data_IF_993698632851
#
_entry.id   IF_993698632851
#
_cell.length_a   1.000
_cell.length_b   1.000
_cell.length_c   1.000
_cell.angle_alpha   90.00
_cell.angle_beta   90.00
_cell.angle_gamma   90.00
#
_symmetry.space_group_name_H-M   'P 1'
#
loop_
_entity.id
_entity.type
_entity.pdbx_description
1 polymer ?
#
# COMPACT_ATOMS: atom_id res chain seq x y z
N UNK A 1 -37.50 26.79 -62.81
CA UNK A 1 -36.65 26.38 -61.05
C UNK A 1 -37.63 26.70 -60.06
N UNK A 2 -38.12 25.95 -59.07
CA UNK A 2 -39.15 25.71 -58.18
C UNK A 2 -38.52 26.44 -57.17
N UNK A 3 -38.68 27.94 -56.33
CA UNK A 3 -38.28 28.30 -54.84
C UNK A 3 -38.11 27.42 -53.68
N UNK A 4 -38.74 26.94 -53.77
CA UNK A 4 -38.83 25.63 -52.65
C UNK A 4 -37.45 24.99 -52.52
N UNK A 5 -37.28 24.33 -53.67
CA UNK A 5 -35.38 24.15 -53.54
C UNK A 5 -34.85 24.73 -53.80
N UNK A 6 -34.24 25.54 -53.21
CA UNK A 6 -33.57 26.87 -52.81
C UNK A 6 -33.36 26.84 -51.48
N UNK A 7 -34.80 26.98 -51.10
CA UNK A 7 -34.29 27.09 -49.41
C UNK A 7 -34.16 25.93 -49.07
N UNK A 8 -34.48 24.49 -48.87
CA UNK A 8 -33.71 23.38 -48.48
C UNK A 8 -32.16 23.44 -49.06
N UNK A 9 -31.95 23.58 -49.53
CA UNK A 9 -30.60 23.78 -49.84
C UNK A 9 -29.86 25.02 -48.76
N UNK A 10 -30.18 25.84 -48.63
CA UNK A 10 -29.83 27.07 -47.61
C UNK A 10 -29.84 26.28 -46.17
N UNK A 11 -30.74 25.51 -45.86
CA UNK A 11 -30.90 25.18 -44.47
C UNK A 11 -30.31 23.62 -44.55
N UNK A 12 -30.06 23.04 -45.46
CA UNK A 12 -28.74 22.03 -45.20
C UNK A 12 -27.29 22.15 -45.50
N UNK A 13 -27.52 23.63 -46.08
CA UNK A 13 -25.81 23.86 -45.71
C UNK A 13 -25.69 24.55 -44.09
N UNK A 14 -26.33 25.24 -43.64
CA UNK A 14 -26.42 25.62 -42.32
C UNK A 14 -26.26 24.80 -41.46
N UNK A 15 -26.81 23.61 -41.30
CA UNK A 15 -26.67 21.77 -40.61
C UNK A 15 -25.50 21.59 -40.44
N UNK A 16 -24.49 21.91 -41.49
CA UNK A 16 -23.54 21.06 -41.72
C UNK A 16 -22.25 21.41 -41.10
N UNK A 17 -22.58 22.96 -39.87
CA UNK A 17 -21.43 23.81 -39.67
C UNK A 17 -21.63 24.11 -38.00
N UNK A 18 -22.70 23.02 -37.45
CA UNK A 18 -22.55 23.20 -35.98
C UNK A 18 -22.06 21.80 -36.33
N UNK A 19 -20.42 22.09 -35.98
CA UNK A 19 -19.79 20.74 -35.52
C UNK A 19 -20.19 20.66 -34.02
N UNK A 20 -21.49 20.31 -33.29
CA UNK A 20 -21.41 20.10 -32.40
C UNK A 20 -20.11 20.17 -31.53
N UNK A 21 -19.71 20.80 -31.30
CA UNK A 21 -18.64 21.19 -29.90
C UNK A 21 -19.42 19.81 -29.04
N UNK A 22 -18.87 19.16 -28.63
CA UNK A 22 -19.17 17.97 -28.02
C UNK A 22 -19.08 18.79 -26.64
N UNK A 23 -19.72 18.28 -25.53
CA UNK A 23 -20.25 19.39 -24.64
C UNK A 23 -18.91 19.48 -23.63
N UNK A 24 -17.91 20.23 -23.36
CA UNK A 24 -17.26 19.84 -22.28
C UNK A 24 -17.80 19.37 -21.04
N UNK A 25 -18.14 18.14 -20.53
CA UNK A 25 -18.71 17.86 -19.69
C UNK A 25 -18.43 19.01 -18.12
N UNK A 26 -19.28 18.88 -17.01
CA UNK A 26 -19.95 19.65 -16.31
C UNK A 26 -19.05 19.19 -14.83
N UNK A 27 -17.94 18.26 -15.12
CA UNK A 27 -16.76 18.27 -14.34
C UNK A 27 -16.07 18.98 -14.25
N UNK A 28 -15.26 19.26 -13.00
CA UNK A 28 -14.18 20.16 -12.46
C UNK A 28 -13.31 19.90 -11.45
N UNK A 29 -12.01 19.93 -11.84
CA UNK A 29 -10.98 19.51 -10.78
C UNK A 29 -10.53 20.88 -11.09
N UNK A 30 -9.65 20.99 -9.79
CA UNK A 30 -8.74 22.47 -9.16
C UNK A 30 -7.69 21.75 -8.35
N UNK A 31 -6.74 22.40 -8.92
CA UNK A 31 -5.74 21.94 -8.36
C UNK A 31 -4.76 23.20 -8.28
N UNK A 32 -4.18 23.15 -7.06
CA UNK A 32 -2.86 24.40 -6.75
C UNK A 32 -1.74 23.25 -6.68
N UNK A 33 -0.78 24.08 -7.59
CA UNK A 33 0.71 22.90 -6.96
C UNK A 33 1.53 24.63 -6.70
N UNK A 34 3.51 23.93 -6.52
CA UNK A 34 4.16 24.94 -6.32
C UNK A 34 5.05 25.35 -7.19
N UNK A 35 4.17 24.78 -8.66
CA UNK A 35 5.28 24.86 -10.01
C UNK A 35 4.84 26.58 -10.31
N UNK A 36 6.16 26.82 -10.38
CA UNK A 36 6.53 28.36 -10.87
C UNK A 36 5.80 28.66 -12.09
N UNK A 37 5.41 29.82 -12.79
CA UNK A 37 4.92 30.44 -14.26
C UNK A 37 5.90 29.71 -15.06
N UNK A 38 5.48 29.26 -16.05
CA UNK A 38 6.62 28.43 -17.17
C UNK A 38 6.85 27.19 -17.26
N UNK A 39 6.86 26.59 -15.75
CA UNK A 39 6.94 25.41 -15.78
C UNK A 39 5.92 24.12 -15.91
N UNK A 40 6.38 22.76 -16.66
CA UNK A 40 5.60 22.01 -17.06
C UNK A 40 4.96 21.05 -16.30
N UNK A 41 3.65 20.86 -16.73
CA UNK A 41 2.98 20.01 -15.37
C UNK A 41 2.78 18.42 -16.15
N UNK A 42 2.73 17.51 -15.73
CA UNK A 42 2.35 16.61 -16.93
C UNK A 42 1.34 15.54 -15.71
N UNK A 43 0.49 15.24 -16.55
CA UNK A 43 -0.76 14.43 -15.74
C UNK A 43 -1.31 13.29 -17.03
N UNK A 44 -1.47 12.02 -16.15
CA UNK A 44 -2.30 11.00 -17.32
C UNK A 44 -3.96 11.40 -17.15
N UNK A 45 -5.33 11.11 -18.07
CA UNK A 45 -6.06 11.28 -17.83
C UNK A 45 -7.15 10.31 -18.31
N UNK A 46 -8.35 10.02 -18.19
CA UNK A 46 -9.14 9.90 -18.94
C UNK A 46 -10.83 10.85 -19.43
N UNK A 47 -11.41 10.48 -20.37
CA UNK A 47 -12.21 11.71 -19.94
C UNK A 47 -13.76 10.43 -19.63
N UNK A 48 -14.75 10.52 -19.66
CA UNK A 48 -16.13 9.08 -19.10
C UNK A 48 -16.42 9.70 -20.52
N UNK A 49 -16.69 8.53 -20.94
CA UNK A 49 -17.22 8.03 -22.15
C UNK A 49 -18.69 7.55 -22.46
N UNK A 50 -19.17 7.22 -21.14
CA UNK A 50 -20.60 6.85 -21.07
C UNK A 50 -20.27 4.93 -20.96
N UNK A 51 -21.18 4.36 -20.66
CA UNK A 51 -21.31 2.95 -20.44
C UNK A 51 -21.46 2.29 -21.98
N UNK A 52 -20.98 1.46 -21.68
CA UNK A 52 -21.15 -0.15 -22.20
C UNK A 52 -22.61 -1.22 -21.70
N UNK A 53 -22.14 -1.83 -22.91
CA UNK A 53 -23.62 -2.94 -22.98
C UNK A 53 -23.65 -3.35 -21.46
N UNK A 54 -22.94 -3.66 -20.98
CA UNK A 54 -22.64 -4.58 -19.76
C UNK A 54 -22.03 -3.77 -18.36
N UNK A 55 -22.38 -2.20 -18.24
CA UNK A 55 -22.51 -1.51 -17.74
C UNK A 55 -21.38 -1.11 -16.90
N UNK A 56 -19.70 -1.32 -17.56
CA UNK A 56 -18.44 -0.39 -17.56
C UNK A 56 -18.50 0.92 -17.99
N UNK A 57 -17.89 1.50 -17.47
CA UNK A 57 -17.52 2.66 -18.16
C UNK A 57 -16.30 2.65 -19.61
N UNK A 58 -16.84 3.46 -20.14
CA UNK A 58 -16.07 3.71 -21.26
C UNK A 58 -15.08 4.86 -21.19
N UNK A 59 -13.93 4.75 -21.21
CA UNK A 59 -12.57 6.07 -21.52
C UNK A 59 -12.05 6.28 -22.40
N UNK A 60 -12.30 7.21 -22.77
CA UNK A 60 -12.34 8.47 -23.67
C UNK A 60 -10.87 9.24 -23.86
N UNK A 61 -9.65 8.96 -24.66
CA UNK A 61 -8.90 10.01 -24.62
C UNK A 61 -8.67 11.43 -24.68
N UNK A 62 -8.52 12.19 -23.76
CA UNK A 62 -8.41 13.38 -23.86
C UNK A 62 -8.43 14.16 -24.74
N UNK A 63 -8.91 15.12 -25.33
CA UNK A 63 -9.31 16.04 -26.33
C UNK A 63 -8.95 17.61 -25.96
N UNK A 64 -7.96 18.16 -25.83
CA UNK A 64 -8.45 19.67 -25.75
C UNK A 64 -9.13 20.13 -26.33
N UNK A 65 -9.87 21.00 -26.16
CA UNK A 65 -11.29 21.83 -26.88
C UNK A 65 -12.19 21.63 -26.97
N UNK A 66 -12.44 20.24 -27.09
CA UNK A 66 -13.57 19.00 -27.58
C UNK A 66 -13.83 18.53 -26.36
N UNK A 67 -13.28 17.73 -25.39
CA UNK A 67 -14.08 17.36 -24.06
C UNK A 67 -13.11 17.17 -22.83
N UNK A 68 -12.51 18.21 -22.77
CA UNK A 68 -11.72 18.95 -21.70
C UNK A 68 -11.36 20.33 -22.30
N UNK A 69 -11.28 20.97 -20.61
CA UNK A 69 -10.66 22.22 -21.09
C UNK A 69 -9.93 22.55 -19.91
N UNK A 70 -8.57 23.33 -20.00
CA UNK A 70 -7.84 23.98 -18.64
C UNK A 70 -7.80 25.51 -18.64
N UNK A 71 -8.04 26.31 -17.60
CA UNK A 71 -7.93 27.43 -17.24
C UNK A 71 -6.45 27.40 -16.35
N UNK A 72 -5.13 28.40 -16.07
CA UNK A 72 -4.34 28.76 -15.29
C UNK A 72 -3.72 27.79 -15.98
N UNK A 73 -3.19 27.48 -17.31
CA UNK A 73 -2.36 26.54 -18.08
C UNK A 73 -2.78 27.11 -19.24
N UNK A 74 -1.16 27.07 -20.08
CA UNK A 74 -0.76 27.40 -21.76
C UNK A 74 -0.24 26.34 -22.29
N UNK A 75 -0.13 26.09 -23.67
CA UNK A 75 0.43 24.86 -24.73
C UNK A 75 -0.11 23.36 -24.27
N UNK A 76 -1.30 23.24 -23.58
CA UNK A 76 -1.89 22.33 -23.42
C UNK A 76 -1.88 21.22 -24.84
N UNK A 77 -1.27 19.98 -24.59
CA UNK A 77 -1.43 19.22 -25.34
C UNK A 77 -1.47 17.98 -24.87
N UNK A 78 -2.28 16.71 -25.62
CA UNK A 78 -2.78 15.45 -25.31
C UNK A 78 -2.81 14.06 -26.36
N UNK A 79 -2.17 13.51 -25.40
CA UNK A 79 -1.72 12.52 -26.67
C UNK A 79 -1.96 10.96 -26.10
N UNK A 80 -2.85 10.77 -26.32
CA UNK A 80 -3.63 9.11 -25.83
C UNK A 80 -3.86 9.68 -24.47
N UNK A 81 -3.79 9.36 -23.12
CA UNK A 81 -3.95 9.28 -21.72
C UNK A 81 -2.88 10.98 -21.82
N UNK A 82 -2.12 10.79 -22.45
CA UNK A 82 -0.71 11.69 -21.40
C UNK A 82 -1.61 13.27 -22.00
N UNK A 83 -0.74 14.17 -20.94
CA UNK A 83 -1.68 15.65 -21.11
C UNK A 83 -0.37 16.05 -20.42
N UNK A 84 0.02 17.29 -20.95
CA UNK A 84 1.44 17.87 -20.37
C UNK A 84 0.76 19.60 -21.31
N UNK A 85 0.85 20.48 -19.78
CA UNK A 85 1.08 21.47 -20.13
C UNK A 85 1.80 22.68 -19.57
N UNK A 86 2.12 23.93 -19.43
CA UNK A 86 2.49 24.43 -19.06
C UNK A 86 1.71 25.83 -18.32
N UNK A 87 2.60 25.50 -16.67
CA UNK A 87 1.51 26.20 -15.91
C UNK A 87 2.00 27.96 -16.02
N UNK A 88 0.78 28.71 -15.73
CA UNK A 88 0.52 29.90 -16.23
C UNK A 88 0.26 31.11 -14.64
N UNK A 89 0.38 29.49 -13.92
CA UNK A 89 0.59 30.77 -12.12
C UNK A 89 0.19 28.72 -11.30
N UNK A 90 0.18 29.46 -9.88
CA UNK A 90 0.03 27.92 -9.24
C UNK A 90 -1.65 27.47 -9.24
N UNK A 91 -2.50 28.02 -9.65
CA UNK A 91 -3.86 27.66 -10.09
C UNK A 91 -3.84 27.19 -11.37
N UNK A 92 -4.68 25.65 -11.48
CA UNK A 92 -5.03 24.90 -12.51
C UNK A 92 -6.20 24.36 -12.15
N UNK A 93 -7.00 24.98 -13.35
CA UNK A 93 -8.96 24.28 -13.59
C UNK A 93 -8.70 23.44 -14.91
N UNK A 94 -9.17 22.35 -14.44
CA UNK A 94 -9.66 21.28 -15.21
C UNK A 94 -11.64 21.22 -15.56
N UNK A 95 -11.41 21.65 -16.90
CA UNK A 95 -13.12 21.35 -17.05
C UNK A 95 -13.38 20.63 -17.51
N UNK A 96 -13.72 18.97 -17.60
CA UNK A 96 -14.48 17.78 -17.96
C UNK A 96 -15.49 16.31 -17.10
N UNK A 97 -15.29 15.52 -18.21
CA UNK A 97 -16.16 14.77 -16.97
C UNK A 97 -15.10 13.65 -17.01
N UNK A 98 -13.81 14.41 -16.05
CA UNK A 98 -12.71 13.40 -15.83
C UNK A 98 -12.96 11.69 -15.06
N UNK A 99 -12.69 10.66 -15.24
CA UNK A 99 -12.76 9.44 -14.66
C UNK A 99 -11.87 9.09 -14.07
N UNK A 100 -10.47 9.59 -14.69
CA UNK A 100 -9.01 8.89 -14.30
C UNK A 100 -8.11 10.13 -14.06
N UNK A 101 -7.66 10.04 -13.13
CA UNK A 101 -6.49 11.37 -13.32
C UNK A 101 -5.19 10.46 -12.30
N UNK A 102 -4.22 10.59 -13.00
CA UNK A 102 -3.14 10.32 -12.58
C UNK A 102 -1.82 11.50 -12.85
N UNK A 103 -1.91 12.19 -11.25
CA UNK A 103 -0.90 13.58 -11.27
C UNK A 103 0.16 13.53 -10.16
N UNK A 104 1.38 12.55 -10.59
CA UNK A 104 2.33 12.02 -9.91
C UNK A 104 3.34 13.06 -9.22
N UNK A 105 3.80 13.70 -8.23
CA UNK A 105 5.03 14.19 -8.06
C UNK A 105 5.29 15.40 -8.90
N UNK A 106 4.16 16.04 -9.11
CA UNK A 106 3.97 17.37 -9.79
C UNK A 106 4.03 18.49 -9.11
N UNK A 107 4.36 18.62 -8.01
CA UNK A 107 3.90 19.76 -6.56
C UNK A 107 2.82 20.12 -6.33
N UNK A 108 1.77 19.35 -6.80
CA UNK A 108 0.67 19.65 -6.48
C UNK A 108 0.34 19.28 -4.38
N UNK A 109 -0.42 20.87 -4.29
CA UNK A 109 -0.61 21.04 -2.95
C UNK A 109 -1.33 20.74 -2.22
N UNK A 110 -2.85 21.04 -3.25
CA UNK A 110 -4.07 20.96 -2.84
C UNK A 110 -4.91 20.65 -4.31
N UNK A 111 -6.11 19.72 -4.07
CA UNK A 111 -6.81 19.14 -5.17
C UNK A 111 -8.28 19.40 -4.42
N UNK A 112 -9.06 19.74 -5.45
CA UNK A 112 -10.46 19.90 -5.11
C UNK A 112 -11.26 18.98 -6.16
N UNK A 113 -11.75 18.05 -5.75
CA UNK A 113 -12.47 17.11 -6.62
C UNK A 113 -14.04 16.93 -6.40
N UNK A 114 -14.68 17.69 -5.58
CA UNK A 114 -16.38 18.15 -5.07
C UNK A 114 -17.03 17.89 -6.46
N UNK A 115 -16.27 18.21 -7.56
CA UNK A 115 -17.22 18.90 -9.08
C UNK A 115 -16.99 17.39 -10.04
N UNK A 116 -16.31 16.44 -9.11
CA UNK A 116 -15.64 15.43 -10.20
C UNK A 116 -16.67 14.02 -9.89
N UNK A 117 -17.58 14.13 -10.28
CA UNK A 117 -18.97 13.29 -9.96
C UNK A 117 -18.51 11.82 -10.96
N UNK A 118 -17.88 11.90 -12.24
CA UNK A 118 -16.98 10.76 -12.62
C UNK A 118 -16.32 10.16 -12.39
N UNK A 119 -15.32 10.34 -11.73
CA UNK A 119 -14.14 10.40 -10.69
C UNK A 119 -14.11 9.09 -10.86
N UNK A 120 -13.46 7.78 -11.41
CA UNK A 120 -13.49 6.64 -11.01
C UNK A 120 -12.00 5.81 -10.38
N UNK A 121 -10.68 6.59 -10.68
CA UNK A 121 -9.85 6.69 -9.83
C UNK A 121 -8.82 7.72 -10.04
N UNK A 122 -8.13 8.27 -8.57
CA UNK A 122 -7.42 8.86 -8.50
C UNK A 122 -5.65 9.14 -8.03
N UNK A 123 -4.78 9.16 -8.72
CA UNK A 123 -3.51 9.05 -8.22
C UNK A 123 -2.64 10.48 -7.99
N UNK A 124 -2.35 10.40 -7.04
CA UNK A 124 -1.75 11.97 -6.56
C UNK A 124 -0.40 11.74 -5.84
N UNK A 125 0.33 10.84 -5.76
CA UNK A 125 1.41 9.94 -5.04
C UNK A 125 2.31 11.27 -5.49
N UNK A 126 3.50 11.30 -4.18
CA UNK A 126 4.60 11.70 -4.11
C UNK A 126 4.18 13.24 -4.35
N UNK A 127 3.29 13.54 -4.21
CA UNK A 127 2.70 15.28 -4.14
C UNK A 127 2.57 16.02 -2.89
N UNK A 128 3.04 17.22 -2.22
CA UNK A 128 3.29 17.66 -0.71
C UNK A 128 1.65 18.40 -0.62
N UNK A 129 0.92 17.22 -0.82
CA UNK A 129 -0.67 17.68 -0.28
C UNK A 129 -0.91 17.01 1.06
N UNK A 130 -1.44 18.78 1.67
CA UNK A 130 -1.68 18.20 3.30
C UNK A 130 -3.05 17.79 3.98
N UNK A 131 -4.24 17.88 3.33
CA UNK A 131 -5.50 17.09 3.45
C UNK A 131 -6.12 16.67 1.84
N UNK A 132 -7.11 15.73 1.86
CA UNK A 132 -7.74 15.52 0.55
C UNK A 132 -9.01 15.58 0.99
N UNK A 133 -10.38 15.81 0.37
CA UNK A 133 -11.31 15.36 0.67
C UNK A 133 -12.24 14.92 -0.64
N UNK A 134 -12.87 13.51 -0.51
CA UNK A 134 -13.46 13.00 -1.83
C UNK A 134 -15.02 12.42 -1.51
N UNK A 135 -15.16 13.37 -0.51
CA UNK A 135 -16.84 12.93 0.00
C UNK A 135 -17.73 13.16 -1.17
N UNK A 136 -17.07 14.04 -2.28
CA UNK A 136 -18.16 14.04 -3.03
C UNK A 136 -17.74 13.53 -4.88
N UNK A 137 -16.63 12.21 -4.05
CA UNK A 137 -16.76 11.35 -5.28
C UNK A 137 -17.21 10.39 -5.15
N UNK A 138 -18.52 9.80 -5.25
CA UNK A 138 -19.81 8.71 -4.84
C UNK A 138 -18.49 7.35 -6.29
N UNK A 139 -18.24 7.56 -7.36
CA UNK A 139 -17.88 6.73 -8.16
C UNK A 139 -16.57 5.71 -7.76
N UNK A 140 -15.67 6.71 -6.94
CA UNK A 140 -14.37 6.02 -7.07
C UNK A 140 -14.53 5.13 -6.33
N UNK A 141 -13.46 4.17 -7.02
CA UNK A 141 -12.91 2.85 -7.37
C UNK A 141 -11.42 2.67 -5.97
N UNK A 142 -10.60 3.28 -6.86
CA UNK A 142 -9.12 3.82 -6.60
C UNK A 142 -8.72 4.84 -6.43
N UNK A 143 -7.90 4.91 -4.96
CA UNK A 143 -7.24 5.90 -4.56
C UNK A 143 -5.74 5.97 -4.15
N UNK A 144 -4.78 6.21 -4.50
CA UNK A 144 -3.55 6.36 -4.49
C UNK A 144 -3.02 7.97 -4.14
N UNK A 145 -2.37 7.78 -2.96
CA UNK A 145 -1.80 9.14 -2.15
C UNK A 145 -0.41 8.81 -1.71
N UNK A 146 0.18 7.16 -2.03
CA UNK A 146 1.46 6.86 -1.43
C UNK A 146 2.78 7.77 -1.67
N UNK A 147 3.17 8.07 -0.66
CA UNK A 147 4.00 9.36 -0.19
C UNK A 147 4.02 10.54 -0.56
N UNK A 148 3.06 10.85 -0.57
CA UNK A 148 2.24 12.30 0.05
C UNK A 148 2.69 12.58 1.35
N UNK A 149 3.95 13.09 1.55
CA UNK A 149 4.95 12.97 3.24
C UNK A 149 4.10 14.12 3.82
N UNK A 150 3.13 14.91 3.58
CA UNK A 150 2.18 16.04 4.29
C UNK A 150 0.86 15.91 4.58
N UNK A 151 0.45 14.56 4.23
CA UNK A 151 -0.85 14.01 3.78
C UNK A 151 -1.26 13.60 5.32
N UNK A 152 -1.99 14.75 5.95
CA UNK A 152 -2.70 14.31 7.60
C UNK A 152 -3.80 13.82 7.84
N UNK A 153 -4.87 14.26 6.70
CA UNK A 153 -6.66 14.17 6.58
C UNK A 153 -6.95 14.08 5.19
N UNK A 154 -7.49 12.34 5.00
CA UNK A 154 -8.22 12.04 4.06
C UNK A 154 -10.18 11.92 4.65
N UNK A 155 -10.45 12.13 4.25
CA UNK A 155 -12.46 12.00 4.03
C UNK A 155 -12.66 11.31 2.86
N UNK A 156 -13.29 10.32 3.55
CA UNK A 156 -13.72 9.00 2.43
C UNK A 156 -15.30 8.62 2.62
N UNK A 157 -15.92 9.51 4.02
CA UNK A 157 -17.38 9.35 3.76
C UNK A 157 -18.34 9.10 2.90
N UNK A 158 -18.33 9.59 2.22
CA UNK A 158 -19.29 9.11 0.53
C UNK A 158 -18.76 8.71 -0.77
N UNK A 159 -17.58 7.61 -0.36
CA UNK A 159 -16.99 6.77 -1.15
C UNK A 159 -17.23 5.43 -1.06
N UNK A 160 -18.50 4.90 -1.31
CA UNK A 160 -19.09 3.47 -0.76
C UNK A 160 -18.67 2.55 -2.21
N UNK A 161 -18.11 2.67 -3.52
CA UNK A 161 -17.09 1.98 -4.20
C UNK A 161 -15.86 1.85 -4.46
N UNK A 162 -15.29 2.50 -3.37
CA UNK A 162 -13.98 1.63 -3.12
C UNK A 162 -13.58 0.73 -3.25
N UNK A 163 -12.63 0.04 -3.58
CA UNK A 163 -11.92 -1.22 -3.66
C UNK A 163 -10.41 -0.90 -3.74
N UNK A 164 -9.75 -0.22 -3.62
CA UNK A 164 -8.61 0.02 -3.63
C UNK A 164 -7.95 1.54 -2.82
N UNK A 165 -7.33 1.45 -1.62
CA UNK A 165 -6.63 2.55 -1.51
C UNK A 165 -5.29 2.24 -0.77
N UNK A 166 -4.55 3.51 -1.47
CA UNK A 166 -3.18 3.13 -1.11
C UNK A 166 -2.28 4.73 -0.41
N UNK A 167 -2.39 5.13 0.94
CA UNK A 167 -2.07 5.97 1.85
C UNK A 167 -0.27 5.67 2.36
N UNK A 168 0.34 5.04 1.97
CA UNK A 168 1.66 4.82 2.64
C UNK A 168 2.16 5.39 2.29
N UNK A 169 3.41 5.89 3.67
CA UNK A 169 4.31 6.88 3.81
C UNK A 169 3.58 8.85 3.26
N UNK A 170 2.78 8.73 4.20
CA UNK A 170 1.92 9.67 4.90
C UNK A 170 2.25 10.07 6.51
N UNK A 171 1.33 10.82 6.86
CA UNK A 171 1.31 11.48 8.28
C UNK A 171 -0.12 11.38 8.68
N UNK A 172 -0.86 10.28 8.19
CA UNK A 172 -2.52 10.26 8.41
C UNK A 172 -2.20 9.42 10.15
N UNK A 173 -3.17 9.80 10.82
CA UNK A 173 -2.98 9.50 12.48
C UNK A 173 -4.12 8.88 12.35
N UNK A 174 -5.04 8.88 11.81
CA UNK A 174 -5.97 7.84 11.84
C UNK A 174 -6.75 8.01 10.71
N UNK A 175 -7.83 7.06 9.72
CA UNK A 175 -8.53 6.34 8.67
C UNK A 175 -10.08 6.02 9.18
N UNK A 176 -10.69 6.91 8.85
CA UNK A 176 -12.42 6.41 8.82
C UNK A 176 -13.07 5.59 7.96
N UNK A 177 -12.99 4.03 7.67
CA UNK A 177 -13.21 2.82 6.89
C UNK A 177 -14.56 2.68 7.12
N UNK A 178 -15.58 3.44 7.66
CA UNK A 178 -16.53 2.32 7.80
C UNK A 178 -17.53 2.42 6.81
N UNK A 179 -17.48 3.79 5.87
CA UNK A 179 -18.61 3.65 4.94
C UNK A 179 -17.62 3.16 3.66
N UNK A 180 -16.51 2.21 3.73
CA UNK A 180 -16.28 1.21 2.66
C UNK A 180 -15.78 -0.21 2.70
N UNK A 181 -17.35 -1.18 2.33
CA UNK A 181 -17.19 -2.09 3.12
C UNK A 181 -16.75 -3.17 1.66
N UNK A 182 -16.62 -2.57 0.75
CA UNK A 182 -15.91 -3.32 -0.74
C UNK A 182 -14.65 -2.95 -0.83
N UNK A 183 -13.72 -2.45 -0.45
CA UNK A 183 -12.28 -2.46 -0.31
C UNK A 183 -12.14 -4.38 -0.07
N UNK A 184 -11.02 -4.42 -1.18
CA UNK A 184 -10.04 -5.61 -1.51
C UNK A 184 -9.24 -5.76 -1.25
N UNK A 185 -8.41 -4.61 -1.67
CA UNK A 185 -6.71 -3.96 -1.08
C UNK A 185 -6.71 -2.40 0.10
N UNK A 186 -5.75 -2.60 0.71
CA UNK A 186 -5.57 -1.35 1.81
C UNK A 186 -3.72 -1.19 2.15
N UNK A 187 -3.71 -0.32 1.79
CA UNK A 187 -2.24 -0.01 2.16
C UNK A 187 -2.46 1.35 2.66
N UNK A 188 -1.76 1.35 4.39
CA UNK A 188 -1.58 2.18 4.94
C UNK A 188 -0.46 2.30 5.97
N UNK A 189 1.12 1.18 4.96
CA UNK A 189 2.31 1.33 5.85
C UNK A 189 2.48 2.38 5.75
N UNK A 190 3.79 2.07 6.69
CA UNK A 190 4.74 3.25 6.82
C UNK A 190 4.22 4.76 7.01
N UNK A 191 3.12 4.72 8.25
CA UNK A 191 2.65 5.93 9.14
C UNK A 191 2.81 6.07 10.31
N UNK A 192 4.00 6.09 10.70
CA UNK A 192 4.71 5.68 11.88
C UNK A 192 3.70 6.68 13.10
N UNK A 193 2.84 7.24 12.76
CA UNK A 193 1.57 8.19 13.66
C UNK A 193 0.31 7.52 13.52
N UNK A 194 0.11 6.29 13.14
CA UNK A 194 -1.00 5.89 12.50
C UNK A 194 -0.55 4.56 13.78
N UNK A 195 -1.11 4.82 15.50
CA UNK A 195 -1.44 3.51 16.22
C UNK A 195 -2.52 2.48 16.27
N UNK A 196 -3.25 2.72 14.96
CA UNK A 196 -4.63 1.70 14.94
C UNK A 196 -5.59 2.00 14.22
N UNK A 197 -5.97 0.93 13.27
CA UNK A 197 -7.02 1.11 12.47
C UNK A 197 -7.70 -0.01 12.68
N UNK A 198 -9.52 0.60 12.30
CA UNK A 198 -10.42 -0.23 12.68
C UNK A 198 -10.83 -0.95 11.28
N UNK A 199 -10.52 -2.55 10.79
CA UNK A 199 -10.40 -3.22 9.73
C UNK A 199 -11.63 -4.19 9.96
N UNK A 200 -12.82 -4.25 11.04
CA UNK A 200 -13.85 -5.25 11.30
C UNK A 200 -15.05 -4.45 10.16
N UNK A 201 -14.93 -3.78 9.71
CA UNK A 201 -16.13 -3.15 9.15
C UNK A 201 -15.80 -3.58 6.96
N UNK A 202 -14.47 -4.07 6.79
CA UNK A 202 -13.78 -4.42 5.70
C UNK A 202 -14.11 -6.12 5.16
N UNK A 203 -15.23 -6.61 4.71
CA UNK A 203 -15.70 -7.90 4.91
C UNK A 203 -14.98 -8.33 3.95
N UNK A 204 -14.56 -7.46 2.53
CA UNK A 204 -14.31 -7.87 1.41
C UNK A 204 -12.84 -8.11 1.17
N UNK A 205 -12.05 -7.30 2.55
CA UNK A 205 -10.36 -7.23 2.48
C UNK A 205 -9.84 -8.28 2.09
N UNK A 206 -9.29 -8.49 1.20
CA UNK A 206 -8.23 -9.32 0.67
C UNK A 206 -6.74 -9.36 0.94
N UNK A 207 -6.16 -8.10 0.61
CA UNK A 207 -4.66 -7.57 1.05
C UNK A 207 -4.76 -6.39 2.27
N UNK A 208 -4.11 -6.42 3.16
CA UNK A 208 -3.81 -5.50 4.14
C UNK A 208 -2.30 -5.40 4.29
N UNK A 209 -1.73 -3.87 3.97
CA UNK A 209 -0.24 -3.50 4.53
C UNK A 209 -0.23 -2.78 5.47
N UNK A 210 -0.31 -2.78 6.86
CA UNK A 210 -0.04 -1.46 7.89
C UNK A 210 1.30 -2.09 8.70
N UNK A 211 2.39 -2.50 7.94
CA UNK A 211 4.00 -2.51 7.97
C UNK A 211 4.35 -1.37 8.43
N UNK A 212 5.07 -0.83 9.71
CA UNK A 212 6.29 -0.13 9.67
C UNK A 212 5.15 1.18 10.45
N UNK A 213 3.65 1.07 11.19
CA UNK A 213 3.36 2.00 11.96
C UNK A 213 3.55 1.87 13.47
N UNK A 214 2.62 2.31 14.54
CA UNK A 214 3.16 1.91 15.74
C UNK A 214 2.25 1.30 16.49
N UNK A 215 1.63 0.27 15.59
CA UNK A 215 0.21 -0.33 16.11
C UNK A 215 0.71 -1.65 17.31
N UNK A 216 -0.07 -1.74 19.10
CA UNK A 216 0.17 -2.62 19.48
C UNK A 216 -1.17 -3.49 19.57
N UNK A 217 -1.91 -3.54 18.46
CA UNK A 217 -3.24 -4.27 18.25
C UNK A 217 -3.44 -4.22 16.63
N UNK A 218 -4.12 -5.42 16.23
CA UNK A 218 -4.78 -5.71 15.31
C UNK A 218 -5.36 -7.13 15.21
N UNK A 219 -7.19 -6.29 14.73
CA UNK A 219 -7.96 -7.23 14.58
C UNK A 219 -8.60 -7.48 13.16
N UNK A 220 -7.86 -8.69 12.65
CA UNK A 220 -8.44 -9.12 11.19
C UNK A 220 -9.74 -10.21 11.29
N UNK A 221 -10.10 -9.90 12.55
CA UNK A 221 -11.41 -11.17 12.25
C UNK A 221 -12.49 -11.43 11.52
N UNK A 222 -12.68 -10.58 11.14
CA UNK A 222 -13.96 -10.10 9.98
C UNK A 222 -13.39 -10.20 8.76
N UNK A 223 -12.11 -10.01 8.46
CA UNK A 223 -11.10 -10.32 7.21
C UNK A 223 -11.27 -11.47 6.95
N UNK A 224 -12.32 -12.50 6.82
CA UNK A 224 -12.47 -13.60 6.39
C UNK A 224 -11.91 -14.02 4.68
N UNK A 225 -12.03 -13.13 4.00
CA UNK A 225 -11.29 -13.01 2.54
C UNK A 225 -9.84 -12.73 2.38
N UNK A 226 -9.12 -12.44 3.31
CA UNK A 226 -7.68 -12.14 3.38
C UNK A 226 -6.69 -12.93 3.36
N UNK A 227 -6.27 -13.05 1.85
CA UNK A 227 -4.90 -13.63 1.22
C UNK A 227 -3.87 -13.03 1.67
N UNK A 228 -3.49 -11.60 1.85
CA UNK A 228 -2.16 -11.19 2.12
C UNK A 228 -2.24 -10.40 3.17
N UNK A 229 -1.64 -10.60 4.98
CA UNK A 229 -1.32 -9.79 5.53
C UNK A 229 0.43 -9.37 5.66
N UNK A 230 0.59 -8.29 5.24
CA UNK A 230 1.96 -7.19 5.85
C UNK A 230 1.82 -6.49 7.28
N UNK A 231 2.26 -6.55 8.40
CA UNK A 231 1.81 -5.95 9.43
C UNK A 231 3.14 -6.22 10.49
N UNK A 232 4.38 -6.20 9.58
CA UNK A 232 5.91 -6.05 9.90
C UNK A 232 6.07 -4.91 10.56
N UNK A 233 7.23 -4.78 11.10
CA UNK A 233 7.39 -3.16 11.97
C UNK A 233 6.83 -2.53 12.53
N UNK A 234 5.75 -3.16 13.79
CA UNK A 234 4.74 -2.58 14.36
C UNK A 234 4.69 -3.40 16.22
N UNK A 235 4.62 -2.66 16.74
CA UNK A 235 4.28 -3.15 18.69
C UNK A 235 3.66 -4.12 19.10
N UNK A 236 3.36 -5.15 17.80
CA UNK A 236 1.99 -5.94 18.22
C UNK A 236 3.41 -7.49 19.27
N UNK A 237 2.30 -7.18 20.31
CA UNK A 237 2.86 -9.11 21.36
C UNK A 237 2.01 -10.10 20.90
N UNK A 238 0.78 -9.55 19.86
CA UNK A 238 0.06 -10.81 20.00
C UNK A 238 -0.21 -10.62 18.76
N UNK A 239 -0.89 -11.72 17.60
CA UNK A 239 -1.48 -11.65 16.62
C UNK A 239 -2.60 -12.83 16.41
N UNK A 240 -3.65 -12.94 16.29
CA UNK A 240 -4.59 -14.05 15.85
C UNK A 240 -5.36 -13.85 14.00
N UNK A 241 -5.69 -15.03 13.61
CA UNK A 241 -5.62 -15.05 12.03
C UNK A 241 -6.40 -16.05 12.02
N UNK A 242 -7.20 -17.24 13.03
CA UNK A 242 -7.79 -18.37 13.23
C UNK A 242 -8.99 -17.87 11.66
N UNK A 243 -9.85 -16.76 11.66
CA UNK A 243 -10.60 -16.51 10.79
C UNK A 243 -10.30 -16.20 9.10
N UNK A 244 -9.02 -16.36 8.71
CA UNK A 244 -8.54 -15.89 7.98
C UNK A 244 -7.96 -17.08 7.32
N UNK A 245 -9.10 -17.75 6.69
CA UNK A 245 -8.45 -19.66 6.30
C UNK A 245 -8.08 -19.30 4.94
N UNK A 246 -7.78 -18.29 4.28
CA UNK A 246 -7.45 -18.28 2.66
C UNK A 246 -6.11 -17.49 2.89
N UNK A 247 -5.63 -16.91 3.79
CA UNK A 247 -3.88 -16.44 3.87
C UNK A 247 -3.58 -16.95 3.59
N UNK A 248 -2.41 -16.68 2.47
CA UNK A 248 -1.28 -17.21 1.81
C UNK A 248 -0.27 -16.46 2.44
N UNK A 249 0.07 -15.35 2.08
CA UNK A 249 1.30 -14.23 2.91
C UNK A 249 1.20 -13.76 4.23
N UNK A 250 2.10 -14.16 4.83
CA UNK A 250 1.98 -13.87 6.54
C UNK A 250 3.70 -13.28 6.63
N UNK A 251 3.39 -11.42 6.87
CA UNK A 251 4.37 -10.99 7.09
C UNK A 251 4.16 -9.88 8.49
N UNK A 252 4.90 -10.92 9.69
CA UNK A 252 4.92 -10.08 10.94
C UNK A 252 6.14 -9.66 12.01
N UNK A 253 7.44 -9.86 10.98
CA UNK A 253 8.46 -9.61 11.79
C UNK A 253 8.79 -8.06 11.91
N UNK A 254 9.40 -7.85 12.98
CA UNK A 254 9.93 -6.51 13.56
C UNK A 254 8.81 -5.92 14.61
N UNK A 255 7.82 -7.11 15.41
CA UNK A 255 7.02 -7.24 16.13
C UNK A 255 7.47 -7.41 17.50
N UNK A 256 7.34 -8.12 18.49
CA UNK A 256 7.10 -8.14 20.03
C UNK A 256 6.79 -9.50 20.16
N UNK A 257 6.35 -10.37 19.14
CA UNK A 257 5.47 -12.03 19.21
C UNK A 257 6.75 -13.11 19.68
N UNK A 258 6.26 -13.64 20.55
CA UNK A 258 7.62 -14.32 21.43
C UNK A 258 6.60 -15.41 22.42
N UNK A 259 7.32 -16.49 22.81
CA UNK A 259 6.97 -17.49 23.39
C UNK A 259 5.67 -18.03 23.10
N UNK A 260 4.73 -17.70 24.45
CA UNK A 260 3.16 -18.33 24.60
C UNK A 260 2.75 -17.54 23.78
N UNK A 261 3.03 -15.98 22.95
CA UNK A 261 2.05 -15.32 21.90
C UNK A 261 2.37 -15.96 20.49
N UNK A 262 3.66 -15.82 20.71
CA UNK A 262 3.97 -17.16 18.79
C UNK A 262 3.39 -18.39 19.22
N UNK A 263 3.19 -19.11 19.68
CA UNK A 263 2.57 -20.42 20.21
C UNK A 263 1.27 -20.41 19.48
N UNK A 264 0.56 -19.34 20.07
CA UNK A 264 -1.01 -19.19 19.72
C UNK A 264 -0.82 -18.82 18.16
N UNK A 265 -0.45 -17.76 17.89
CA UNK A 265 -0.25 -17.29 16.81
C UNK A 265 0.07 -18.86 15.69
N UNK A 266 0.96 -19.47 15.97
CA UNK A 266 1.39 -20.53 15.30
C UNK A 266 0.12 -21.38 15.25
N UNK A 267 -0.52 -21.75 16.35
CA UNK A 267 -2.14 -22.70 16.63
C UNK A 267 -3.13 -21.86 15.78
N UNK A 268 -3.34 -20.52 15.33
CA UNK A 268 -4.38 -19.44 14.40
C UNK A 268 -3.83 -19.62 13.14
N UNK A 269 -2.55 -20.45 12.76
CA UNK A 269 -1.99 -20.38 11.11
C UNK A 269 -3.09 -21.62 10.48
N UNK A 270 -3.97 -21.01 9.58
CA UNK A 270 -4.80 -22.17 8.68
C UNK A 270 -3.76 -23.33 8.67
N UNK A 271 -4.34 -24.57 8.77
CA UNK A 271 -3.92 -25.84 8.56
C UNK A 271 -3.86 -26.49 7.00
N UNK A 272 -2.99 -26.44 5.78
CA UNK A 272 -3.15 -26.85 4.80
C UNK A 272 -2.91 -28.09 4.56
N UNK A 273 -3.45 -28.51 3.50
CA UNK A 273 -4.14 -29.94 3.60
C UNK A 273 -3.55 -30.51 2.08
N UNK A 274 -3.58 -29.49 0.95
CA UNK A 274 -3.00 -29.61 -1.05
C UNK A 274 -2.23 -28.27 -1.44
N UNK A 275 -1.14 -28.54 -1.14
CA UNK A 275 -0.33 -27.95 -2.19
C UNK A 275 -0.24 -26.39 -2.23
N UNK A 276 -0.35 -25.57 -1.32
CA UNK A 276 -0.78 -24.22 -1.33
C UNK A 276 0.41 -23.81 -0.85
N UNK A 277 1.85 -22.95 -1.82
CA UNK A 277 2.77 -22.56 -0.90
C UNK A 277 2.20 -21.53 0.06
N UNK A 278 2.17 -21.45 1.15
CA UNK A 278 2.31 -20.88 2.48
C UNK A 278 3.24 -20.06 3.14
N UNK A 279 3.41 -18.57 2.77
CA UNK A 279 4.39 -18.26 3.58
C UNK A 279 4.39 -17.35 5.05
N UNK A 280 5.12 -17.37 5.88
CA UNK A 280 5.09 -16.87 6.97
C UNK A 280 6.54 -16.20 7.10
N UNK A 281 6.61 -14.96 6.80
CA UNK A 281 7.64 -14.18 7.23
C UNK A 281 7.31 -13.31 8.02
N UNK A 282 8.59 -14.21 9.52
CA UNK A 282 8.09 -14.04 11.13
C UNK A 282 9.45 -13.22 11.99
N UNK A 283 10.51 -13.18 10.64
CA UNK A 283 11.56 -12.72 11.86
C UNK A 283 13.14 -11.72 10.83
N UNK A 284 13.72 -10.99 11.23
CA UNK A 284 14.23 -10.24 10.37
C UNK A 284 15.37 -9.84 11.26
N UNK A 285 16.39 -10.64 11.17
CA UNK A 285 17.96 -10.80 12.19
C UNK A 285 18.43 -9.02 11.73
N UNK A 286 18.07 -8.32 10.58
CA UNK A 286 19.01 -7.22 9.82
C UNK A 286 18.34 -5.88 10.53
N UNK A 287 17.01 -6.24 10.57
CA UNK A 287 16.17 -4.91 11.54
C UNK A 287 16.89 -5.47 13.39
N UNK A 288 17.53 -3.96 13.59
CA UNK A 288 18.02 -3.46 14.96
C UNK A 288 16.98 -4.14 16.52
N UNK A 289 15.42 -3.63 16.00
CA UNK A 289 14.58 -3.17 17.01
C UNK A 289 13.53 -4.89 16.93
N UNK A 290 14.00 -6.03 16.14
CA UNK A 290 13.20 -7.12 16.01
C UNK A 290 13.36 -7.72 17.45
N UNK A 291 12.43 -8.00 18.11
CA UNK A 291 11.41 -9.04 19.01
C UNK A 291 11.01 -9.80 19.10
N UNK A 292 10.39 -10.15 17.97
CA UNK A 292 9.80 -11.78 17.50
C UNK A 292 11.07 -12.73 18.09
N UNK A 293 10.44 -13.90 18.14
CA UNK A 293 11.30 -14.77 18.25
C UNK A 293 10.58 -16.07 18.12
N UNK A 294 11.21 -17.39 16.98
CA UNK A 294 10.71 -18.41 17.05
C UNK A 294 11.74 -19.12 16.98
N UNK A 295 11.31 -20.04 18.01
CA UNK A 295 12.61 -21.56 18.21
C UNK A 295 12.16 -22.28 17.38
N UNK A 296 13.38 -23.67 17.46
CA UNK A 296 13.14 -24.43 16.40
C UNK A 296 11.75 -25.36 16.63
N UNK A 297 11.28 -25.76 17.63
CA UNK A 297 10.34 -26.38 17.75
C UNK A 297 8.99 -25.10 16.90
N UNK A 298 9.28 -24.42 17.27
CA UNK A 298 8.00 -23.90 16.73
C UNK A 298 7.80 -23.22 15.20
N UNK A 299 8.96 -23.37 14.35
CA UNK A 299 9.47 -24.01 12.95
C UNK A 299 9.06 -24.38 12.55
N UNK A 300 9.40 -26.10 13.81
CA UNK A 300 8.68 -27.09 12.82
C UNK A 300 7.23 -27.18 13.02
N UNK A 301 6.23 -26.58 14.16
CA UNK A 301 4.95 -26.53 14.47
C UNK A 301 4.37 -25.84 13.13
N UNK A 302 5.27 -24.65 12.75
CA UNK A 302 4.52 -23.89 11.59
C UNK A 302 4.49 -24.75 10.11
N UNK A 303 5.67 -25.39 9.92
CA UNK A 303 6.07 -26.35 9.09
C UNK A 303 4.83 -27.73 8.75
N UNK A 304 4.45 -28.70 10.08
CA UNK A 304 3.33 -28.96 10.35
C UNK A 304 2.08 -28.52 9.76
N UNK A 305 2.00 -27.62 10.44
CA UNK A 305 1.02 -27.15 9.37
C UNK A 305 0.88 -26.75 7.73
N UNK A 306 1.95 -27.16 7.42
CA UNK A 306 1.95 -26.50 5.77
C UNK A 306 2.47 -24.94 5.24
N UNK A 307 3.00 -24.25 5.91
CA UNK A 307 3.63 -23.22 6.17
C UNK A 307 5.46 -23.18 6.57
N UNK A 308 5.89 -22.06 5.37
CA UNK A 308 7.26 -22.01 5.24
C UNK A 308 7.63 -20.77 6.26
N UNK A 309 7.78 -20.82 7.60
CA UNK A 309 8.83 -20.27 7.99
C UNK A 309 9.72 -19.23 7.48
N UNK A 310 10.09 -17.99 7.36
CA UNK A 310 10.85 -17.56 6.50
C UNK A 310 11.57 -15.97 7.52
N UNK A 311 12.94 -16.31 7.32
CA UNK A 311 13.76 -15.25 7.78
C UNK A 311 14.32 -13.75 6.37
N UNK A 312 14.63 -12.63 6.85
CA UNK A 312 15.23 -12.00 5.81
C UNK A 312 17.12 -11.91 6.10
N UNK A 313 17.36 -12.29 4.66
CA UNK A 313 18.95 -12.54 4.79
C UNK A 313 19.76 -10.79 3.46
N UNK A 314 20.73 -10.72 3.80
CA UNK A 314 21.39 -9.67 2.74
C UNK A 314 21.44 -8.69 3.74
N UNK A 315 21.00 -6.88 3.26
CA UNK A 315 21.05 -5.93 4.10
C UNK A 315 19.54 -5.60 4.08
N UNK A 316 19.66 -4.20 5.15
CA UNK A 316 18.41 -3.97 5.25
C UNK A 316 17.58 -3.21 3.87
N UNK A 317 18.14 -2.45 3.01
CA UNK A 317 18.17 -2.13 1.75
C UNK A 317 17.99 -3.06 0.35
N UNK A 318 18.11 -4.11 0.54
CA UNK A 318 18.13 -5.41 -0.21
C UNK A 318 18.67 -6.71 0.64
N UNK A 319 17.16 -7.11 0.93
CA UNK A 319 16.88 -8.36 1.20
C UNK A 319 16.23 -9.25 0.64
N UNK A 320 16.61 -10.62 1.02
CA UNK A 320 16.06 -11.74 0.26
C UNK A 320 15.34 -12.37 2.05
N UNK A 321 13.94 -12.83 1.01
CA UNK A 321 13.50 -14.11 2.52
C UNK A 321 14.13 -15.44 2.16
N UNK A 322 14.47 -16.41 2.88
CA UNK A 322 15.00 -17.88 2.96
C UNK A 322 14.15 -18.25 4.29
N UNK A 323 14.05 -19.84 3.90
CA UNK A 323 13.58 -20.69 4.77
C UNK A 323 14.31 -20.36 6.21
N UNK A 324 13.43 -20.86 7.39
CA UNK A 324 14.00 -20.19 8.86
C UNK A 324 13.45 -21.50 9.92
N UNK A 325 14.81 -22.15 10.17
CA UNK A 325 14.42 -23.66 10.98
C UNK A 325 14.15 -23.11 12.23
N UNK A 326 13.95 -21.87 12.81
CA UNK A 326 14.05 -21.42 14.17
C UNK A 326 15.33 -21.05 14.73
N UNK A 327 16.03 -20.32 16.45
CA UNK A 327 16.80 -20.42 16.56
C UNK A 327 16.66 -21.28 18.06
N UNK A 328 17.78 -22.03 18.31
CA UNK A 328 17.86 -22.48 19.88
C UNK A 328 17.41 -21.55 20.96
N UNK A 329 16.12 -22.24 21.88
CA UNK A 329 15.83 -21.24 23.48
C UNK A 329 16.77 -21.14 24.12
N UNK A 330 18.07 -21.31 23.53
CA UNK A 330 19.02 -20.84 25.00
C UNK A 330 19.65 -19.44 24.44
N UNK A 331 19.33 -18.45 23.74
CA UNK A 331 19.63 -17.11 23.40
C UNK A 331 21.16 -17.40 22.81
N UNK A 332 21.45 -18.18 22.70
CA UNK A 332 23.12 -18.67 21.98
C UNK A 332 22.83 -18.78 20.39
N UNK A 333 23.04 -17.41 19.24
CA UNK A 333 23.18 -17.14 18.25
C UNK A 333 24.43 -18.02 17.87
N UNK A 334 24.82 -19.97 17.42
CA UNK A 334 25.19 -20.22 16.80
C UNK A 334 25.80 -19.23 15.80
N UNK A 335 26.60 -17.82 16.28
CA UNK A 335 27.49 -17.39 15.44
C UNK A 335 28.19 -18.13 14.88
N UNK A 336 28.24 -18.77 13.11
CA UNK A 336 29.00 -19.62 13.24
C UNK A 336 30.22 -18.72 12.84
N UNK A 337 30.44 -18.95 13.79
CA UNK A 337 32.47 -18.34 13.93
C UNK A 337 33.22 -19.55 13.15
N UNK A 338 33.46 -19.22 11.81
CA UNK A 338 34.03 -19.82 11.10
C UNK A 338 35.52 -18.95 11.47
N UNK A 339 36.12 -19.14 12.61
CA UNK A 339 37.51 -19.35 13.40
C UNK A 339 38.20 -20.96 13.39
N UNK A 340 38.96 -21.02 12.67
CA UNK A 340 39.89 -21.83 12.58
C UNK A 340 39.86 -22.68 14.26
N UNK A 341 39.96 -23.80 14.63
CA UNK A 341 39.82 -24.32 15.77
C UNK A 341 41.09 -23.15 17.01
N UNK A 342 40.94 -22.31 18.00
CA UNK A 342 41.11 -21.38 18.54
C UNK A 342 41.13 -22.43 19.72
N UNK A 343 42.29 -22.40 20.27
CA UNK A 343 42.32 -23.41 21.90
C UNK A 343 42.29 -22.50 22.85
N UNK A 344 41.36 -21.35 22.53
CA UNK A 344 40.50 -20.66 23.48
C UNK A 344 39.67 -21.23 24.29
N UNK A 345 39.43 -20.74 25.54
CA UNK A 345 38.19 -21.19 26.53
C UNK A 345 37.49 -19.67 26.58
N UNK A 346 35.91 -19.83 26.75
CA UNK A 346 35.32 -18.61 27.42
C UNK A 346 34.24 -19.04 28.29
N UNK A 347 33.92 -18.06 29.54
CA UNK A 347 32.59 -18.70 29.80
C UNK A 347 31.38 -18.16 29.51
N UNK A 348 30.22 -18.34 30.25
CA UNK A 348 28.88 -18.22 29.31
C UNK A 348 28.54 -17.07 29.16
N UNK A 349 29.26 -16.24 29.79
CA UNK A 349 29.06 -14.64 29.28
C UNK A 349 29.52 -14.28 28.48
N UNK A 350 30.44 -15.22 27.06
CA UNK A 350 31.31 -15.25 26.38
C UNK A 350 33.01 -14.06 26.85
N UNK A 351 33.66 -14.08 28.06
CA UNK A 351 34.08 -14.03 28.12
C UNK A 351 35.94 -14.67 28.14
N UNK A 352 36.55 -14.51 27.42
CA UNK A 352 37.67 -15.44 27.40
C UNK A 352 38.24 -15.66 28.97
N UNK A 353 38.57 -16.71 29.01
CA UNK A 353 39.32 -17.34 30.00
C UNK A 353 40.72 -18.27 30.21
N UNK A 354 41.39 -18.29 31.16
CA UNK A 354 42.33 -19.28 30.81
C UNK A 354 41.96 -20.88 31.19
N UNK A 355 42.31 -21.81 30.48
CA UNK A 355 41.97 -23.56 30.61
C UNK A 355 41.19 -23.54 31.97
N UNK A 356 40.02 -23.64 32.03
CA UNK A 356 38.83 -23.31 33.21
C UNK A 356 40.02 -24.87 34.49
N UNK A 357 40.19 -24.42 35.48
CA UNK A 357 40.58 -25.92 36.66
C UNK A 357 38.67 -26.29 37.92
N UNK A 358 38.37 -24.93 37.11
CA UNK A 358 37.21 -24.72 38.31
C UNK A 358 35.95 -25.67 37.66
N UNK A 359 35.03 -26.78 38.46
CA UNK A 359 34.07 -27.30 37.96
C UNK A 359 33.06 -26.17 37.32
N UNK A 360 32.80 -26.69 35.97
CA UNK A 360 31.43 -25.57 35.47
C UNK A 360 31.10 -25.44 34.06
N UNK A 361 30.33 -24.58 33.16
CA UNK A 361 30.36 -24.78 31.99
C UNK A 361 31.18 -23.72 31.20
N UNK A 362 31.90 -24.03 30.22
CA UNK A 362 32.70 -23.44 29.43
C UNK A 362 32.38 -23.83 27.71
N UNK A 363 33.01 -22.42 27.07
CA UNK A 363 33.29 -22.90 25.47
C UNK A 363 34.36 -22.79 25.05
N UNK A 364 34.55 -23.81 24.16
CA UNK A 364 36.07 -24.55 23.91
C UNK A 364 36.17 -24.77 22.38
N UNK A 365 36.74 -24.24 21.37
CA UNK A 365 36.70 -25.01 20.00
C UNK A 365 35.21 -24.63 19.69
N UNK A 366 34.49 -23.77 20.10
CA UNK A 366 32.85 -23.50 19.35
C UNK A 366 32.00 -24.65 20.29
N UNK A 367 32.33 -25.62 21.08
CA UNK A 367 31.76 -26.65 21.75
C UNK A 367 31.56 -26.17 23.15
N UNK A 368 30.30 -26.88 24.07
CA UNK A 368 30.10 -26.41 25.18
C UNK A 368 30.79 -27.60 25.82
N UNK A 369 31.29 -27.28 26.78
CA UNK A 369 32.27 -28.24 27.88
C UNK A 369 31.67 -27.77 29.14
N UNK A 370 32.03 -29.26 29.72
CA UNK A 370 31.54 -29.34 31.30
C UNK A 370 32.89 -30.04 32.11
N UNK A 371 33.68 -29.25 32.63
CA UNK A 371 34.31 -29.55 33.66
C UNK A 371 34.04 -30.11 34.95
N UNK A 372 34.17 -30.65 35.59
CA UNK A 372 33.28 -31.74 36.57
C UNK A 372 34.78 -31.66 37.66
#
# INVERSE_FOLDING_TARGET
MNKKYLLLFVCGLLLSFTNAMAAVGNGVIKIKTNASKGQKIKMEMFIFGGWDEDGDALDNSPVYGDNFSVDGASNVTAAGNKVVMTADGPEITIHGDVDYLSIVGQGVTYIDVSKATELYELRVNENPITSIDLSNAPRLKVFWASNCKELATVSLENTPKLTGISLQGTQITALDLRNNPNLTSLNVGENQNLSSIDVTKLPALEELWVNGNGMEKLDVSKNTKLERLECSKNNLADLDVANNEKIEFLSCWGNKISGNSMDKLIASLVKETEGTEREFCVYNKLYDKEKNALTVAQAKAVKERGWTPKQATGTMDFFTWQAFDGDDATGINTATISHAADNVWYDLSGRRVAKPTQRGIYIHGGKKVVIR
#
